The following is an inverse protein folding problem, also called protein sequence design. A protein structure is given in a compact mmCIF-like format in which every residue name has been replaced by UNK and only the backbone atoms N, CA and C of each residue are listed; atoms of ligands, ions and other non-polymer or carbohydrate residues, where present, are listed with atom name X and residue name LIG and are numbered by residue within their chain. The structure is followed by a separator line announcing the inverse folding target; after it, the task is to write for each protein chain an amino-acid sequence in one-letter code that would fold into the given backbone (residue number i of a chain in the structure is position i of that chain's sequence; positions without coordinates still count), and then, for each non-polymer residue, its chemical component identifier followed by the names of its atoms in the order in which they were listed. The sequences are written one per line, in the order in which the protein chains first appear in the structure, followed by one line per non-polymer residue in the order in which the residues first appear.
data_IF_947839618593
#
_entry.id   IF_947839618593
#
_cell.length_a   1.000
_cell.length_b   1.000
_cell.length_c   1.000
_cell.angle_alpha   90.00
_cell.angle_beta   90.00
_cell.angle_gamma   90.00
#
_symmetry.space_group_name_H-M   'P 1'
#
loop_
_entity.id
_entity.type
_entity.pdbx_description
1 polymer ?
#
# COMPACT_ATOMS: atom_id res chain seq x y z
N UNK A 1 2.84 14.98 -10.74
CA UNK A 1 1.93 14.72 -11.64
C UNK A 1 1.58 13.20 -10.97
N UNK A 2 0.44 12.63 -11.43
CA UNK A 2 -0.27 11.75 -11.36
C UNK A 2 0.13 10.53 -12.06
N UNK A 3 1.09 9.38 -11.85
CA UNK A 3 1.34 8.24 -12.80
C UNK A 3 0.70 7.39 -12.42
N UNK A 4 0.04 6.51 -13.69
CA UNK A 4 -0.88 5.27 -13.55
C UNK A 4 -0.42 4.06 -14.41
N UNK A 5 -0.34 2.90 -14.32
CA UNK A 5 -0.92 1.50 -14.89
C UNK A 5 -2.14 1.44 -15.35
N UNK A 6 -2.43 0.83 -16.67
CA UNK A 6 -3.95 0.80 -16.97
C UNK A 6 -3.81 0.40 -17.82
N UNK A 7 -5.11 -0.67 -18.04
CA UNK A 7 -5.69 -1.26 -19.69
C UNK A 7 -6.43 -0.72 -20.06
N UNK A 8 -6.31 -0.49 -21.63
CA UNK A 8 -6.95 -0.17 -22.85
C UNK A 8 -7.08 -0.72 -24.05
N UNK A 9 -7.75 -0.98 -24.91
CA UNK A 9 -8.28 -2.00 -25.94
C UNK A 9 -7.25 -3.19 -25.51
N UNK A 10 -7.31 -3.95 -24.56
CA UNK A 10 -6.97 -5.21 -24.09
C UNK A 10 -5.64 -5.11 -23.46
N UNK A 11 -4.60 -4.12 -23.58
CA UNK A 11 -3.35 -4.17 -23.24
C UNK A 11 -3.02 -3.65 -22.38
N UNK A 12 -1.77 -3.38 -21.54
CA UNK A 12 -1.51 -3.01 -20.36
C UNK A 12 -0.15 -1.51 -20.54
N UNK A 13 -0.60 -0.25 -20.44
CA UNK A 13 -0.51 0.93 -20.49
C UNK A 13 -0.05 1.48 -19.63
N UNK A 14 1.20 2.04 -19.63
CA UNK A 14 1.64 3.24 -18.61
C UNK A 14 1.12 4.69 -19.08
N UNK A 15 0.46 5.59 -17.95
CA UNK A 15 0.56 6.97 -18.68
C UNK A 15 0.66 7.66 -17.06
N UNK A 16 0.34 9.29 -17.19
CA UNK A 16 -0.64 10.12 -16.58
C UNK A 16 -1.52 10.80 -16.75
N UNK A 17 -2.05 11.25 -15.65
CA UNK A 17 -3.30 11.89 -15.68
C UNK A 17 -3.01 13.49 -15.88
N UNK A 18 -4.14 14.14 -16.45
CA UNK A 18 -4.25 15.17 -17.28
C UNK A 18 -5.89 15.73 -17.40
N UNK A 19 -6.26 16.25 -16.36
CA UNK A 19 -7.61 15.74 -15.96
C UNK A 19 -8.32 15.00 -16.02
N UNK A 20 -9.62 14.69 -16.35
CA UNK A 20 -9.93 13.69 -16.67
C UNK A 20 -9.36 12.77 -17.81
N UNK A 21 -8.65 12.76 -18.49
CA UNK A 21 -7.95 12.07 -19.12
C UNK A 21 -6.52 11.41 -18.45
N UNK A 22 -6.25 10.39 -19.08
CA UNK A 22 -5.44 9.62 -19.19
C UNK A 22 -4.13 9.14 -20.27
N UNK A 23 -2.89 10.39 -20.49
CA UNK A 23 -2.13 10.48 -21.22
C UNK A 23 -0.82 9.44 -21.12
N UNK A 24 -0.90 8.72 -22.58
CA UNK A 24 0.37 7.40 -22.32
C UNK A 24 1.59 8.19 -22.66
N UNK A 25 2.30 7.14 -21.21
CA UNK A 25 3.87 7.39 -21.71
C UNK A 25 4.13 5.79 -22.33
N UNK A 26 5.46 6.72 -23.54
CA UNK A 26 5.61 5.28 -24.41
C UNK A 26 6.79 4.53 -23.23
N UNK A 27 6.71 3.70 -22.46
CA UNK A 27 7.54 2.91 -21.75
C UNK A 27 6.87 1.61 -21.51
N UNK A 28 7.70 0.69 -21.60
CA UNK A 28 6.64 -0.71 -20.94
C UNK A 28 6.35 -1.36 -20.04
N UNK A 29 6.32 -0.54 -18.99
CA UNK A 29 6.22 -0.52 -17.60
C UNK A 29 6.66 0.53 -16.74
N UNK A 30 5.97 1.02 -15.70
CA UNK A 30 6.11 1.80 -14.57
C UNK A 30 7.30 1.64 -13.69
N UNK A 31 8.00 0.59 -13.56
CA UNK A 31 9.62 -0.03 -13.36
C UNK A 31 10.30 0.42 -14.15
N UNK A 32 10.16 0.59 -15.49
CA UNK A 32 10.98 0.97 -16.28
C UNK A 32 11.05 2.58 -16.27
N UNK A 33 10.23 3.42 -16.20
CA UNK A 33 10.14 4.64 -16.10
C UNK A 33 11.09 5.39 -15.25
N UNK A 34 11.06 4.78 -13.87
CA UNK A 34 11.40 5.33 -12.47
C UNK A 34 13.24 4.94 -13.10
N UNK A 35 13.45 3.56 -13.95
CA UNK A 35 14.68 3.41 -13.96
C UNK A 35 15.81 3.95 -14.83
N UNK A 36 15.24 5.01 -15.72
CA UNK A 36 15.58 5.87 -16.30
C UNK A 36 15.95 7.11 -15.35
N UNK A 37 15.83 7.30 -14.15
CA UNK A 37 16.42 8.59 -13.44
C UNK A 37 15.73 9.31 -12.72
N UNK A 38 16.73 9.79 -11.48
CA UNK A 38 15.79 11.41 -11.23
C UNK A 38 15.72 12.80 -11.80
N UNK A 39 14.89 13.35 -11.72
CA UNK A 39 13.24 13.06 -11.81
C UNK A 39 12.94 12.62 -12.57
N UNK A 40 11.84 11.56 -11.66
CA UNK A 40 11.15 10.92 -13.25
C UNK A 40 9.79 11.24 -13.72
N UNK A 41 9.36 12.67 -12.95
CA UNK A 41 8.35 13.60 -13.99
C UNK A 41 8.98 14.01 -15.25
N UNK A 42 10.43 14.24 -15.21
CA UNK A 42 11.39 15.00 -16.26
C UNK A 42 10.90 13.79 -17.32
N UNK A 43 11.05 12.39 -17.16
CA UNK A 43 11.06 11.73 -18.26
C UNK A 43 9.94 11.29 -18.58
N UNK A 44 9.00 10.95 -17.32
CA UNK A 44 7.47 10.86 -17.86
C UNK A 44 6.63 11.97 -19.26
N UNK A 45 7.23 13.28 -18.68
CA UNK A 45 6.89 14.65 -19.74
C UNK A 45 7.57 14.22 -20.97
N UNK A 46 8.78 13.85 -21.06
CA UNK A 46 9.65 13.47 -22.31
C UNK A 46 8.93 12.56 -23.41
N UNK A 47 8.75 11.44 -22.67
CA UNK A 47 8.05 9.76 -23.02
C UNK A 47 6.23 10.11 -23.55
N UNK A 48 5.78 11.33 -22.45
CA UNK A 48 3.99 11.01 -23.47
C UNK A 48 4.12 11.27 -24.55
N UNK A 49 3.09 10.67 -25.22
CA UNK A 49 2.20 10.68 -26.74
C UNK A 49 1.04 11.56 -26.68
N UNK A 50 0.92 11.30 -27.63
CA UNK A 50 -0.98 12.38 -27.88
C UNK A 50 -1.52 11.73 -27.94
N UNK A 51 -1.53 10.21 -27.24
CA UNK A 51 -2.92 9.06 -27.53
C UNK A 51 -3.32 9.31 -26.00
N UNK A 52 -4.76 9.47 -26.15
CA UNK A 52 -5.28 9.56 -24.56
C UNK A 52 -6.75 8.97 -24.67
N UNK A 53 -6.80 8.32 -23.16
CA UNK A 53 -8.14 7.46 -22.91
C UNK A 53 -9.04 8.61 -21.95
N UNK A 54 -10.06 8.46 -21.59
CA UNK A 54 -11.10 9.46 -20.47
C UNK A 54 -10.27 8.01 -19.44
N UNK A 55 -10.23 8.65 -18.13
CA UNK A 55 -10.08 7.96 -17.09
C UNK A 55 -11.03 7.25 -16.46
N UNK A 56 -12.43 7.44 -16.79
CA UNK A 56 -13.62 6.42 -16.58
C UNK A 56 -13.69 5.49 -17.74
N UNK A 57 -12.99 5.00 -18.49
CA UNK A 57 -12.76 4.46 -19.76
C UNK A 57 -11.98 3.36 -19.79
N UNK A 58 -11.10 3.14 -18.72
CA UNK A 58 -9.90 2.41 -18.64
C UNK A 58 -10.13 1.83 -16.92
N UNK A 59 -9.41 0.37 -17.35
CA UNK A 59 -9.25 -0.11 -15.60
C UNK A 59 -7.92 0.14 -15.27
N UNK A 60 -7.48 0.83 -14.15
CA UNK A 60 -6.87 1.31 -13.51
C UNK A 60 -6.18 -0.43 -13.01
N UNK A 61 -4.60 0.09 -12.49
CA UNK A 61 -3.82 -1.53 -12.11
C UNK A 61 -3.08 -0.69 -11.07
N UNK A 62 -2.43 -1.81 -10.12
CA UNK A 62 -1.58 -1.51 -9.40
C UNK A 62 -0.41 -0.61 -10.65
N UNK A 63 -0.24 0.71 -9.89
CA UNK A 63 0.56 1.57 -10.69
C UNK A 63 1.77 1.08 -10.69
N UNK A 64 2.68 0.18 -9.98
CA UNK A 64 3.77 -0.46 -10.49
C UNK A 64 3.65 -1.93 -9.13
N UNK A 65 4.40 -2.74 -9.77
CA UNK A 65 4.93 -3.99 -9.04
C UNK A 65 6.20 -3.44 -8.89
N UNK A 66 7.04 -3.45 -8.05
CA UNK A 66 8.18 -3.27 -7.40
C UNK A 66 9.05 -4.57 -7.60
N UNK A 67 10.52 -4.95 -7.16
CA UNK A 67 11.41 -5.72 -7.17
C UNK A 67 11.14 -6.28 -5.44
N UNK A 68 11.03 -5.41 -4.73
CA UNK A 68 11.37 -5.37 -2.80
C UNK A 68 10.03 -4.08 -2.78
N UNK A 69 9.44 -5.01 -1.61
CA UNK A 69 8.36 -4.27 -0.60
C UNK A 69 8.92 -3.79 0.39
N UNK A 70 9.45 -3.01 1.17
CA UNK A 70 9.77 -2.75 2.80
C UNK A 70 9.09 -2.32 2.83
N UNK A 71 8.03 -3.18 4.59
CA UNK A 71 7.46 -3.15 5.19
C UNK A 71 7.76 -2.47 6.69
N UNK A 72 7.40 -1.37 7.21
CA UNK A 72 7.60 -0.75 8.26
C UNK A 72 6.15 -1.40 9.16
N UNK A 73 6.44 -1.46 10.16
CA UNK A 73 5.75 -1.55 11.09
C UNK A 73 5.65 -0.33 12.59
N UNK A 74 4.94 -0.06 13.59
CA UNK A 74 4.59 0.56 14.94
C UNK A 74 5.61 2.19 14.71
N UNK A 75 5.46 2.68 13.33
CA UNK A 75 6.06 4.14 13.11
C UNK A 75 4.63 5.13 13.77
N UNK A 76 3.65 4.90 13.99
CA UNK A 76 2.90 5.49 15.05
C UNK A 76 2.28 4.98 16.36
N UNK A 77 2.70 6.29 16.93
CA UNK A 77 2.85 6.41 18.26
C UNK A 77 1.20 5.93 19.02
N UNK A 78 0.67 6.33 18.09
CA UNK A 78 -1.11 6.25 18.82
C UNK A 78 -1.45 4.60 18.28
N UNK A 79 -1.28 4.23 17.01
CA UNK A 79 -1.35 2.72 16.64
C UNK A 79 -0.47 1.51 18.46
N UNK A 80 0.80 2.03 18.32
CA UNK A 80 1.48 1.59 19.02
C UNK A 80 0.69 1.58 20.61
N UNK A 81 0.01 2.40 21.33
CA UNK A 81 -0.83 3.18 22.52
C UNK A 81 -1.97 2.09 21.99
N UNK A 82 -3.06 1.99 20.85
CA UNK A 82 -4.32 1.28 20.94
C UNK A 82 -3.20 -0.76 21.26
N UNK A 83 -2.24 -0.95 20.48
CA UNK A 83 -1.83 -2.87 20.73
C UNK A 83 -1.79 -2.68 22.47
N UNK A 84 -1.08 -1.73 23.11
CA UNK A 84 -1.09 -1.81 24.58
C UNK A 84 -2.11 -1.74 25.26
N UNK A 85 -3.26 -1.36 24.92
CA UNK A 85 -4.68 -0.84 25.38
C UNK A 85 -5.27 -2.46 25.13
N UNK A 86 -5.20 -3.03 24.16
CA UNK A 86 -5.69 -4.19 23.57
C UNK A 86 -4.79 -5.32 24.01
N UNK A 87 -3.84 -5.32 25.09
CA UNK A 87 -3.30 -6.36 25.66
C UNK A 87 -2.71 -6.94 24.03
N UNK A 88 -2.49 -6.25 23.03
CA UNK A 88 -1.70 -7.25 21.98
C UNK A 88 -0.60 -7.97 22.45
N UNK A 89 0.04 -9.32 22.04
CA UNK A 89 0.75 -10.51 22.31
C UNK A 89 2.81 -10.27 22.26
N UNK A 90 2.57 -8.96 21.60
CA UNK A 90 3.54 -8.50 21.43
C UNK A 90 3.43 -6.52 21.45
N UNK A 91 4.75 -6.28 22.03
CA UNK A 91 4.77 -5.01 21.69
C UNK A 91 5.24 -4.43 20.50
N UNK A 92 4.31 -3.32 19.84
CA UNK A 92 4.63 -2.71 18.74
C UNK A 92 5.73 -1.68 18.84
N UNK A 93 6.86 -2.12 17.99
CA UNK A 93 8.00 -0.58 18.04
C UNK A 93 8.21 -0.61 17.02
N UNK A 94 9.06 0.69 16.95
CA UNK A 94 9.49 1.24 15.35
C UNK A 94 10.83 0.04 15.22
N UNK A 95 11.08 0.50 13.76
CA UNK A 95 12.20 -0.34 13.04
C UNK A 95 11.78 -1.85 13.13
N UNK A 96 10.79 -2.59 13.16
CA UNK A 96 10.07 -3.65 12.48
C UNK A 96 10.30 -3.29 11.40
N UNK A 97 10.64 -4.59 10.17
CA UNK A 97 10.82 -4.52 9.07
C UNK A 97 10.38 -5.79 8.52
N UNK A 98 9.57 -5.76 7.45
CA UNK A 98 9.31 -7.33 7.14
C UNK A 98 9.35 -7.04 5.08
N UNK A 99 9.37 -8.24 4.94
CA UNK A 99 9.12 -7.82 2.96
C UNK A 99 7.78 -8.55 2.73
N UNK A 100 7.33 -7.79 1.86
CA UNK A 100 5.76 -7.82 0.99
C UNK A 100 5.97 -8.72 0.30
N UNK A 101 4.90 -9.82 0.08
CA UNK A 101 4.53 -11.44 -1.08
C UNK A 101 4.29 -10.02 -2.03
N UNK A 102 4.86 -9.79 -3.23
CA UNK A 102 4.54 -9.11 -4.59
C UNK A 102 3.76 -9.03 -5.19
N UNK A 103 3.50 -10.59 -5.26
CA UNK A 103 2.46 -11.09 -6.03
C UNK A 103 1.16 -10.88 -5.43
N UNK A 104 0.92 -10.71 -4.48
CA UNK A 104 -0.02 -10.46 -3.30
C UNK A 104 -1.14 -9.08 -4.46
N UNK A 105 -0.20 -8.24 -4.70
CA UNK A 105 -0.36 -6.96 -4.94
C UNK A 105 -1.61 -7.03 -5.80
N UNK A 106 -2.84 -5.74 -5.30
CA UNK A 106 -3.67 -5.62 -6.42
C UNK A 106 -3.76 -4.38 -6.72
N UNK A 107 -4.23 -3.64 -8.00
CA UNK A 107 -4.99 -2.39 -7.78
C UNK A 107 -6.06 -2.12 -7.27
N UNK A 108 -6.43 -0.54 -7.84
CA UNK A 108 -7.63 0.28 -7.57
C UNK A 108 -9.09 -0.84 -8.38
N UNK A 109 -9.99 -0.93 -7.63
CA UNK A 109 -11.20 -2.08 -7.83
C UNK A 109 -10.96 -3.39 -7.99
N UNK A 110 -9.78 -3.83 -8.15
CA UNK A 110 -9.56 -5.12 -7.73
C UNK A 110 -9.76 -5.70 -6.59
N UNK A 111 -10.03 -6.87 -6.30
CA UNK A 111 -11.28 -7.55 -4.98
C UNK A 111 -9.90 -7.74 -4.19
N UNK A 112 -10.41 -7.75 -2.56
CA UNK A 112 -9.82 -8.54 -2.01
C UNK A 112 -10.29 -9.99 -1.81
N UNK A 113 -10.07 -11.19 -1.98
CA UNK A 113 -10.67 -12.22 -1.68
C UNK A 113 -10.55 -12.87 -0.13
N UNK A 114 -11.25 -12.61 0.22
CA UNK A 114 -11.54 -13.36 2.10
C UNK A 114 -11.24 -14.95 1.54
N UNK A 115 -10.20 -15.35 2.40
CA UNK A 115 -9.63 -16.43 2.53
C UNK A 115 -10.33 -17.65 3.76
N UNK A 116 -11.62 -17.56 3.16
CA UNK A 116 -12.63 -18.38 5.01
C UNK A 116 -12.15 -19.63 5.15
N UNK A 117 -11.35 -20.37 5.01
CA UNK A 117 -10.45 -21.48 5.11
C UNK A 117 -9.28 -21.23 5.76
N UNK A 118 -9.08 -19.81 6.09
CA UNK A 118 -7.66 -19.54 6.44
C UNK A 118 -7.89 -18.17 7.56
N UNK A 119 -8.81 -17.62 7.78
CA UNK A 119 -8.79 -16.25 8.72
C UNK A 119 -10.37 -16.71 8.84
N UNK A 120 -10.82 -15.94 10.10
CA UNK A 120 -11.89 -15.12 10.46
C UNK A 120 -11.66 -13.60 10.91
N UNK A 121 -10.82 -13.17 11.08
CA UNK A 121 -10.11 -12.14 11.34
C UNK A 121 -9.61 -11.21 10.66
N UNK A 122 -10.18 -10.89 9.12
CA UNK A 122 -9.50 -10.19 8.10
C UNK A 122 -9.41 -9.06 8.55
N UNK A 123 -8.56 -7.90 8.61
CA UNK A 123 -8.08 -6.88 8.85
C UNK A 123 -8.00 -5.58 7.82
N UNK A 124 -7.73 -3.95 8.11
CA UNK A 124 -7.32 -3.44 7.56
C UNK A 124 -5.89 -2.44 7.79
N UNK A 125 -5.22 -1.85 7.34
CA UNK A 125 -4.11 -0.72 7.24
C UNK A 125 -4.21 0.27 6.65
N UNK A 126 -4.30 1.29 6.52
CA UNK A 126 -3.96 2.31 5.71
C UNK A 126 -2.38 3.10 6.23
N UNK A 127 -2.32 2.72 5.03
CA UNK A 127 -0.64 3.18 4.74
C UNK A 127 -0.20 4.63 3.69
N UNK A 128 0.70 5.54 3.87
CA UNK A 128 1.28 5.65 3.11
C UNK A 128 2.87 5.17 2.78
N UNK A 129 3.36 5.03 1.76
CA UNK A 129 4.08 4.28 1.31
C UNK A 129 4.59 5.48 0.34
N UNK A 130 6.43 5.22 0.20
CA UNK A 130 7.25 5.74 -0.78
C UNK A 130 8.06 4.70 -1.75
N UNK A 131 7.62 5.10 -3.14
CA UNK A 131 8.23 4.65 -4.48
C UNK A 131 9.40 5.33 -4.58
N UNK A 132 10.82 4.07 -4.64
CA UNK A 132 11.96 4.69 -4.75
C UNK A 132 12.13 4.73 -5.99
N UNK A 133 13.21 5.90 -5.97
CA UNK A 133 13.31 6.79 -7.52
C UNK A 133 14.53 6.10 -8.67
N UNK A 134 15.40 6.02 -7.62
CA UNK A 134 16.72 5.07 -7.80
C UNK A 134 17.55 4.02 -7.11
N UNK A 135 18.32 3.51 -7.58
CA UNK A 135 18.99 2.52 -6.99
C UNK A 135 20.12 2.91 -5.79
N UNK A 136 20.37 2.02 -4.62
CA UNK A 136 21.22 3.02 -3.67
C UNK A 136 21.87 1.70 -2.45
N UNK A 137 22.43 1.87 -2.12
CA UNK A 137 23.06 1.02 -0.35
C UNK A 137 23.53 2.07 -0.02
N UNK A 138 23.37 2.04 1.65
CA UNK A 138 24.30 2.31 2.64
C UNK A 138 23.82 3.90 2.53
N UNK A 139 22.91 4.59 2.26
CA UNK A 139 22.34 6.13 2.06
C UNK A 139 22.01 6.45 3.24
N UNK A 140 22.99 7.95 3.52
CA UNK A 140 22.63 8.34 4.88
C UNK A 140 21.59 9.28 4.99
N UNK A 141 20.92 9.61 6.35
CA UNK A 141 19.86 10.07 6.18
C UNK A 141 19.35 11.72 5.22
N UNK A 142 20.35 12.32 5.15
CA UNK A 142 20.91 13.66 4.11
C UNK A 142 20.56 13.38 2.89
N UNK A 143 21.11 12.43 2.65
CA UNK A 143 20.66 12.04 0.64
C UNK A 143 19.25 11.49 0.69
N UNK A 144 19.01 10.80 1.75
CA UNK A 144 17.50 9.88 1.50
C UNK A 144 16.48 10.65 0.62
N UNK A 145 16.64 11.67 0.95
CA UNK A 145 15.49 12.82 0.18
C UNK A 145 15.83 12.52 -1.52
N UNK A 146 16.71 12.17 -2.29
CA UNK A 146 17.10 12.73 -3.05
C UNK A 146 16.45 10.38 -3.95
N UNK A 147 15.96 9.76 -3.35
CA UNK A 147 15.39 8.72 -3.24
C UNK A 147 14.04 8.51 -3.08
N UNK A 148 13.33 9.59 -2.67
CA UNK A 148 12.01 9.89 -2.70
C UNK A 148 11.62 9.77 -4.54
N UNK A 149 10.86 9.03 -5.24
CA UNK A 149 9.98 9.19 -6.37
C UNK A 149 8.89 9.50 -6.74
N UNK A 150 7.88 9.05 -5.42
CA UNK A 150 7.06 9.59 -5.13
C UNK A 150 5.93 8.94 -3.98
N UNK A 151 4.48 9.12 -3.42
CA UNK A 151 3.76 8.41 -2.94
C UNK A 151 2.87 7.48 -3.56
N UNK A 152 2.13 7.04 -2.74
CA UNK A 152 1.28 5.76 -3.21
C UNK A 152 0.54 5.44 -1.72
N UNK A 153 -1.04 5.39 -2.30
CA UNK A 153 -1.48 4.87 -0.48
C UNK A 153 -1.62 2.97 -0.99
N UNK A 154 -1.33 2.27 0.41
CA UNK A 154 -1.02 1.40 0.63
C UNK A 154 -2.45 0.86 1.67
N UNK A 155 -2.78 -0.05 1.48
CA UNK A 155 -3.57 -0.98 2.50
C UNK A 155 -3.10 -2.44 2.88
N UNK A 156 -2.16 -2.43 3.89
CA UNK A 156 -1.96 -4.16 4.50
C UNK A 156 -3.36 -4.64 5.11
N UNK A 157 -3.47 -5.46 4.31
CA UNK A 157 -4.75 -6.09 4.43
C UNK A 157 -4.09 -7.40 5.30
N UNK A 158 -4.85 -7.54 6.57
CA UNK A 158 -4.01 -8.52 7.74
C UNK A 158 -4.86 -9.41 8.15
N UNK A 159 -4.84 -11.24 7.96
CA UNK A 159 -5.35 -12.12 9.04
C UNK A 159 -4.64 -12.25 10.35
N UNK A 160 -5.35 -11.87 11.21
CA UNK A 160 -5.02 -10.91 12.69
C UNK A 160 -5.07 -12.63 13.21
N UNK A 161 -5.90 -13.59 13.15
CA UNK A 161 -5.48 -14.75 14.00
C UNK A 161 -4.31 -15.47 13.61
N UNK A 162 -4.04 -15.45 12.20
CA UNK A 162 -2.83 -15.79 11.93
C UNK A 162 -1.55 -15.19 12.67
N UNK A 163 -1.76 -13.58 12.23
CA UNK A 163 -0.14 -12.75 12.77
C UNK A 163 -0.53 -13.24 14.33
N UNK A 164 -1.37 -13.18 14.82
CA UNK A 164 -1.20 -13.53 16.44
C UNK A 164 -0.59 -14.25 16.96
N UNK A 165 -0.31 -15.94 16.32
CA UNK A 165 0.47 -17.32 16.31
C UNK A 165 1.93 -17.04 15.90
N UNK A 166 1.83 -16.02 14.46
CA UNK A 166 3.26 -16.17 14.15
C UNK A 166 3.89 -14.87 15.16
N UNK A 167 3.47 -14.12 15.71
CA UNK A 167 4.49 -13.12 16.70
C UNK A 167 4.43 -13.86 17.92
N UNK A 168 3.63 -14.81 18.44
CA UNK A 168 4.62 -15.99 19.57
C UNK A 168 5.92 -16.40 18.94
N UNK A 169 6.12 -16.91 17.95
CA UNK A 169 7.65 -16.70 17.46
C UNK A 169 8.46 -15.34 17.24
N UNK A 170 7.88 -14.33 17.57
CA UNK A 170 8.55 -12.80 17.24
C UNK A 170 8.76 -12.96 15.67
N UNK A 171 7.90 -13.07 15.13
CA UNK A 171 7.64 -13.34 13.58
C UNK A 171 6.40 -12.27 12.84
N UNK A 172 6.04 -12.27 11.65
CA UNK A 172 5.12 -12.12 11.12
C UNK A 172 5.28 -12.01 9.87
N UNK A 173 5.02 -12.50 8.63
CA UNK A 173 4.87 -12.59 6.92
C UNK A 173 3.73 -13.04 6.46
N UNK A 174 3.50 -14.72 6.63
CA UNK A 174 2.38 -15.03 6.12
C UNK A 174 0.71 -14.34 6.27
N UNK A 175 0.60 -13.72 7.31
CA UNK A 175 -0.60 -13.02 7.87
C UNK A 175 -0.64 -11.63 6.64
N UNK A 176 -0.09 -11.53 6.25
CA UNK A 176 0.11 -10.11 5.12
C UNK A 176 0.69 -10.35 4.07
N UNK A 177 0.76 -12.29 3.83
CA UNK A 177 1.47 -12.40 2.00
C UNK A 177 0.10 -13.07 1.27
N UNK A 178 -1.33 -13.17 1.99
CA UNK A 178 -1.72 -13.78 1.20
C UNK A 178 -2.64 -13.13 -0.46
N UNK A 179 -2.94 -13.65 -1.13
CA UNK A 179 -2.70 -13.67 -2.22
C UNK A 179 -4.04 -12.36 -2.28
N UNK A 180 -3.79 -11.38 -2.79
CA UNK A 180 -5.37 -9.86 -2.70
C UNK A 180 -4.72 -9.58 -1.52
N UNK A 181 -3.73 -9.51 -0.45
CA UNK A 181 -4.10 -8.70 0.43
C UNK A 181 -3.20 -7.32 0.56
N UNK A 182 -2.29 -7.08 -0.81
CA UNK A 182 -1.53 -6.00 -1.02
C UNK A 182 -2.28 -4.64 -1.78
N UNK A 183 -3.55 -3.94 -1.49
CA UNK A 183 -4.15 -3.00 -2.54
C UNK A 183 -3.05 -2.09 -2.29
N UNK A 184 -2.82 -1.64 -3.65
CA UNK A 184 -1.66 -0.38 -3.95
C UNK A 184 -2.21 0.66 -4.98
N UNK A 185 -2.59 1.97 -4.97
CA UNK A 185 -2.98 2.61 -6.09
C UNK A 185 -3.66 4.26 -4.78
N UNK A 186 -4.34 4.77 -5.36
CA UNK A 186 -4.80 4.25 -7.18
C UNK A 186 -3.47 4.99 -8.59
N UNK A 187 -3.02 5.51 -7.76
CA UNK A 187 -1.74 5.94 -8.45
C UNK A 187 -0.34 6.80 -7.62
N UNK A 188 0.30 6.50 -8.33
CA UNK A 188 1.96 7.21 -7.87
C UNK A 188 1.81 8.99 -7.83
N UNK A 189 1.70 9.72 -7.18
CA UNK A 189 1.75 10.89 -6.75
C UNK A 189 3.42 11.49 -6.83
N UNK A 190 4.16 12.08 -7.65
CA UNK A 190 5.59 12.39 -8.03
C UNK A 190 6.24 13.07 -6.83
N UNK A 191 6.85 13.07 -6.37
CA UNK A 191 7.59 13.56 -5.08
C UNK A 191 7.57 15.16 -5.16
N UNK A 192 7.49 15.87 -6.39
CA UNK A 192 7.53 17.66 -6.15
C UNK A 192 6.23 17.88 -6.20
N UNK A 193 4.99 17.05 -6.47
CA UNK A 193 3.63 17.22 -6.22
C UNK A 193 3.18 17.40 -4.54
N UNK A 194 3.82 16.59 -3.46
CA UNK A 194 4.09 16.53 -2.07
C UNK A 194 5.07 16.86 -1.49
N UNK A 195 5.74 18.15 -1.47
CA UNK A 195 7.24 18.59 -1.39
C UNK A 195 6.95 18.15 0.88
N UNK A 196 6.20 18.56 1.32
CA UNK A 196 5.79 18.06 2.75
C UNK A 196 4.94 16.62 3.22
N UNK A 197 5.48 15.56 3.63
CA UNK A 197 4.89 14.47 3.33
C UNK A 197 4.23 14.37 4.85
N UNK A 198 4.86 15.10 5.46
CA UNK A 198 4.05 14.91 7.31
C UNK A 198 3.34 15.87 7.77
N UNK A 199 2.16 16.11 6.65
CA UNK A 199 1.08 17.00 7.10
C UNK A 199 0.36 16.19 6.12
N UNK A 200 0.17 15.37 6.01
CA UNK A 200 -1.30 14.33 5.02
C UNK A 200 -2.32 13.84 5.82
N UNK A 201 -3.76 14.53 5.62
CA UNK A 201 -4.56 13.93 6.54
C UNK A 201 -4.59 12.27 5.93
N UNK A 202 -5.07 11.74 6.67
CA UNK A 202 -5.38 10.43 6.43
C UNK A 202 -6.81 9.97 7.06
N UNK A 203 -7.64 8.77 6.26
CA UNK A 203 -8.46 8.87 6.30
C UNK A 203 -8.97 7.47 6.08
N UNK A 204 -9.91 6.29 6.36
CA UNK A 204 -10.11 4.65 5.96
C UNK A 204 -11.72 4.70 6.28
N UNK A 205 -12.34 4.33 5.63
CA UNK A 205 -13.78 4.42 5.88
C UNK A 205 -14.03 1.92 5.43
N UNK A 206 -14.96 1.59 5.86
CA UNK A 206 -15.89 0.27 5.45
C UNK A 206 -17.19 0.63 5.65
N UNK A 207 -17.17 0.85 4.27
CA UNK A 207 -19.05 1.15 3.84
C UNK A 207 -19.53 2.32 4.28
N UNK A 208 -18.74 3.54 3.70
CA UNK A 208 -18.44 4.64 4.61
C UNK A 208 -18.74 4.95 5.67
N UNK A 209 -18.64 3.94 6.78
CA UNK A 209 -17.86 4.18 8.27
C UNK A 209 -16.29 4.20 8.19
N UNK A 210 -15.97 5.81 9.17
CA UNK A 210 -14.81 6.31 9.53
C UNK A 210 -14.66 5.31 10.18
N UNK A 211 -12.96 4.13 10.07
CA UNK A 211 -12.81 3.15 10.60
C UNK A 211 -10.66 3.96 11.59
N UNK A 212 -10.10 4.88 10.13
CA UNK A 212 -8.82 5.20 10.78
C UNK A 212 -9.28 6.24 10.08
N UNK A 213 -8.74 7.68 11.47
CA UNK A 213 -8.02 9.18 11.06
C UNK A 213 -6.98 9.37 11.80
N UNK A 214 -6.31 9.69 11.03
CA UNK A 214 -5.31 10.24 11.52
C UNK A 214 -4.24 11.35 11.05
N UNK A 215 -3.35 11.95 10.68
CA UNK A 215 -2.18 12.57 9.98
C UNK A 215 -0.52 12.07 10.17
N UNK A 216 -0.20 12.57 9.30
CA UNK A 216 1.39 11.79 8.41
C UNK A 216 1.72 12.54 9.74
N UNK A 217 1.81 13.57 10.47
CA UNK A 217 2.82 14.58 11.38
C UNK A 217 2.91 13.64 12.51
N UNK A 218 2.11 12.44 13.30
CA UNK A 218 2.05 11.12 14.05
C UNK A 218 3.12 10.25 13.72
N UNK A 219 4.15 10.63 12.85
CA UNK A 219 5.17 9.42 12.28
C UNK A 219 6.33 9.49 13.53
N UNK A 220 6.20 8.73 14.22
CA UNK A 220 7.44 8.96 15.12
C UNK A 220 8.90 8.66 14.43
N UNK A 221 9.06 8.09 13.50
CA UNK A 221 10.27 7.92 12.88
C UNK A 221 9.99 8.52 11.35
N UNK A 222 10.85 9.35 11.01
CA UNK A 222 10.79 10.09 9.50
C UNK A 222 11.09 9.12 8.10
N UNK A 223 10.72 9.34 7.51
CA UNK A 223 10.81 8.80 5.79
C UNK A 223 12.28 9.05 5.38
N UNK A 224 12.94 9.70 5.88
CA UNK A 224 14.80 9.67 5.46
C UNK A 224 15.59 9.00 6.50
N UNK A 225 15.33 8.39 7.63
CA UNK A 225 15.37 7.76 8.66
C UNK A 225 15.43 6.53 8.55
N UNK A 226 13.83 6.15 7.68
CA UNK A 226 13.41 4.63 7.36
C UNK A 226 14.40 4.13 6.13
N UNK A 227 14.75 5.07 5.25
CA UNK A 227 15.45 5.02 3.75
C UNK A 227 16.57 4.42 4.48
N UNK A 228 16.96 5.63 5.19
CA UNK A 228 18.51 5.09 5.49
C UNK A 228 19.02 3.49 6.41
N UNK A 229 18.25 3.49 7.17
CA UNK A 229 18.20 2.63 7.78
C UNK A 229 18.04 1.07 7.46
N UNK A 230 17.06 0.99 6.11
CA UNK A 230 16.91 -0.10 5.26
C UNK A 230 17.99 0.09 4.17
N UNK A 231 18.66 0.44 3.66
CA UNK A 231 19.36 1.27 2.74
C UNK A 231 20.61 -0.09 2.74
N UNK A 232 21.02 -1.27 3.60
CA UNK A 232 21.84 -1.70 3.65
C UNK A 232 21.37 -2.91 2.82
N UNK A 233 19.61 -3.56 2.37
CA UNK A 233 19.19 -4.66 1.93
C UNK A 233 19.55 -4.32 0.41
N UNK A 234 20.01 -2.88 0.23
CA UNK A 234 19.85 -2.40 -1.27
C UNK A 234 18.46 -2.06 -1.73
N UNK A 235 18.18 -0.78 -2.25
CA UNK A 235 17.20 -0.53 -3.83
C UNK A 235 17.29 -0.66 -4.66
N UNK A 236 16.17 -0.52 -5.58
CA UNK A 236 16.12 -1.08 -7.35
C UNK A 236 15.14 0.03 -7.31
N UNK A 237 15.11 1.15 -8.48
CA UNK A 237 13.96 2.05 -8.73
C UNK A 237 12.81 1.05 -8.81
N UNK A 238 11.85 2.01 -8.29
CA UNK A 238 10.54 1.20 -8.37
C UNK A 238 10.39 0.77 -6.74
N UNK A 239 10.97 -0.30 -6.54
CA UNK A 239 11.02 -0.71 -5.29
C UNK A 239 9.98 0.47 -3.73
N UNK A 240 8.84 -0.51 -3.17
CA UNK A 240 8.52 0.52 -2.46
C UNK A 240 8.46 0.24 -0.66
N UNK A 241 8.22 0.95 -0.15
CA UNK A 241 8.73 1.11 1.19
C UNK A 241 7.01 1.65 2.12
N UNK A 242 6.75 0.94 2.77
CA UNK A 242 5.51 1.42 3.42
C UNK A 242 6.06 1.87 4.77
N UNK A 243 5.35 3.04 5.42
CA UNK A 243 5.62 4.13 6.65
C UNK A 243 4.82 3.31 8.13
N UNK A 244 4.02 1.92 7.69
CA UNK A 244 3.26 1.56 8.57
C UNK A 244 1.81 2.57 8.76
N UNK A 245 0.83 1.46 9.70
CA UNK A 245 -0.30 1.97 9.72
C UNK A 245 -0.15 2.69 10.64
N UNK A 246 -1.89 4.21 10.88
CA UNK A 246 -1.89 4.36 11.71
C UNK A 246 -3.33 4.26 12.87
N UNK A 247 -3.54 4.62 13.70
CA UNK A 247 -4.59 3.71 15.15
C UNK A 247 -6.58 3.56 13.81
N UNK A 248 -6.99 2.68 14.71
CA UNK A 248 -8.48 2.16 14.47
C UNK A 248 -8.64 1.38 13.37
N UNK A 249 -7.65 0.08 13.60
CA UNK A 249 -7.57 -1.35 13.14
C UNK A 249 -8.73 -1.70 14.02
N UNK A 250 -9.57 -2.76 13.03
CA UNK A 250 -10.30 -3.41 14.05
C UNK A 250 -10.27 -4.27 15.19
N UNK A 251 -8.98 -4.68 14.72
CA UNK A 251 -8.39 -5.65 16.09
C UNK A 251 -8.07 -4.72 17.56
N UNK A 252 -8.32 -3.77 17.32
CA UNK A 252 -7.75 -3.13 18.53
C UNK A 252 -9.15 -2.05 19.03
N UNK A 253 -10.13 -2.26 18.56
CA UNK A 253 -11.80 -1.55 18.57
C UNK A 253 -12.23 -2.03 19.78
N UNK A 254 -13.05 -1.49 19.85
CA UNK A 254 -13.79 -1.75 21.07
C UNK A 254 -14.72 -3.32 21.27
N UNK A 255 -14.85 -3.90 19.89
CA UNK A 255 -15.64 -4.68 19.34
C UNK A 255 -14.96 -5.19 17.54
N UNK A 256 -13.96 -5.79 18.14
CA UNK A 256 -12.78 -6.54 16.76
C UNK A 256 -13.77 -6.99 16.43
N UNK A 257 -14.76 -8.09 16.55
CA UNK A 257 -15.60 -9.34 15.99
C UNK A 257 -16.67 -8.29 15.14
N UNK A 258 -17.29 -7.18 15.28
CA UNK A 258 -18.16 -6.55 14.39
C UNK A 258 -17.46 -5.52 13.61
N UNK A 259 -16.16 -5.05 13.48
CA UNK A 259 -14.95 -4.53 12.62
C UNK A 259 -14.39 -5.42 11.60
N UNK A 260 -13.94 -6.49 11.81
CA UNK A 260 -13.33 -7.12 10.94
C UNK A 260 -14.23 -7.28 9.48
N UNK A 261 -13.52 -7.31 8.73
CA UNK A 261 -13.58 -6.89 7.00
C UNK A 261 -14.17 -8.54 6.81
N UNK A 262 -15.77 -7.93 5.89
CA UNK A 262 -16.59 -9.72 5.42
C UNK A 262 -17.03 -9.43 4.18
N UNK A 263 -17.04 -10.65 3.38
CA UNK A 263 -17.40 -10.38 2.04
C UNK A 263 -18.89 -9.65 2.03
N UNK A 264 -18.70 -8.51 0.94
CA UNK A 264 -19.72 -7.68 0.56
C UNK A 264 -18.82 -6.15 1.12
N UNK A 265 -17.95 -5.98 2.05
CA UNK A 265 -17.60 -4.78 2.71
C UNK A 265 -16.85 -3.74 1.23
N UNK A 266 -16.74 -2.80 1.27
CA UNK A 266 -16.04 -1.75 0.22
C UNK A 266 -15.34 -1.15 1.47
N UNK A 267 -13.63 -1.42 1.02
CA UNK A 267 -12.55 -0.41 1.77
C UNK A 267 -12.55 0.97 0.75
N UNK A 268 -12.22 1.71 1.31
CA UNK A 268 -12.19 3.49 1.05
C UNK A 268 -10.71 4.08 1.88
N UNK A 269 -9.94 3.80 0.99
CA UNK A 269 -8.93 4.12 1.84
C UNK A 269 -7.87 5.68 1.18
N UNK A 270 -7.97 6.75 1.89
CA UNK A 270 -7.82 7.80 1.42
C UNK A 270 -6.56 8.54 2.34
N UNK A 271 -5.78 8.91 1.11
CA UNK A 271 -4.85 10.42 1.61
C UNK A 271 -4.94 11.43 1.31
N UNK A 272 -4.82 12.77 1.90
CA UNK A 272 -4.75 13.74 1.28
C UNK A 272 -3.81 14.03 0.29
N UNK A 273 -3.98 14.87 -1.08
CA UNK A 273 -3.04 15.08 -2.49
C UNK A 273 -2.80 13.61 -2.88
N UNK A 274 -3.12 12.25 -2.64
CA UNK A 274 -2.75 11.36 -3.66
C UNK A 274 -4.37 10.85 -3.93
N UNK A 275 -5.22 10.76 -3.05
CA UNK A 275 -6.50 10.37 -3.63
C UNK A 275 -7.15 9.24 -3.12
N UNK A 276 -7.86 8.43 -3.41
CA UNK A 276 -8.88 7.66 -2.63
C UNK A 276 -8.53 5.94 -3.78
N UNK A 277 -8.14 5.09 -2.47
CA UNK A 277 -7.97 3.73 -2.62
C UNK A 277 -8.91 2.69 -2.83
N UNK A 278 -9.85 2.47 -3.54
CA UNK A 278 -10.79 1.40 -3.10
C UNK A 278 -10.95 0.18 -3.97
N UNK A 279 -11.60 -0.98 -2.84
CA UNK A 279 -11.44 -2.31 -3.00
C UNK A 279 -12.22 -3.36 -1.87
N UNK A 280 -13.33 -3.54 -3.11
CA UNK A 280 -14.27 -4.91 -2.48
C UNK A 280 -13.65 -5.89 -1.71
N UNK A 281 -14.37 -6.39 -0.81
CA UNK A 281 -14.11 -7.87 -0.06
C UNK A 281 -15.07 -8.79 -0.88
N UNK A 282 -14.60 -9.55 -1.28
CA UNK A 282 -15.41 -10.57 -1.97
C UNK A 282 -15.16 -12.15 -1.62
N UNK A 283 -16.19 -12.92 -1.52
CA UNK A 283 -15.85 -14.28 -1.26
C UNK A 283 -15.03 -15.48 -1.61
N UNK A 284 -14.45 -16.22 -1.50
CA UNK A 284 -13.91 -17.42 -2.01
C UNK A 284 -14.54 -17.88 -3.09
N UNK A 285 -16.31 -17.79 -2.60
CA UNK A 285 -16.88 -18.20 -3.77
C UNK A 285 -17.11 -17.93 -5.07
N UNK A 286 -17.38 -16.58 -4.42
CA UNK A 286 -17.50 -15.49 -5.58
C UNK A 286 -16.36 -15.13 -6.48
N UNK A 287 -14.86 -15.50 -6.01
CA UNK A 287 -13.44 -14.94 -6.53
C UNK A 287 -13.53 -16.34 -7.39
N UNK A 288 -13.75 -17.77 -6.88
CA UNK A 288 -13.31 -18.72 -7.75
C UNK A 288 -14.36 -19.77 -8.41
N UNK A 289 -15.50 -19.20 -8.22
CA UNK A 289 -16.82 -20.19 -8.62
C UNK A 289 -17.13 -21.70 -8.09
N UNK A 290 -15.97 -21.89 -6.79
CA UNK A 290 -15.77 -23.19 -5.82
C UNK A 290 -16.31 -22.89 -4.39
N UNK A 291 -16.68 -23.77 -3.20
CA UNK A 291 -16.65 -22.85 -2.03
C UNK A 291 -15.46 -23.18 -1.67
N UNK A 292 -15.20 -23.00 -0.72
CA UNK A 292 -13.88 -22.54 0.20
C UNK A 292 -13.30 -24.10 0.78
N UNK A 293 -11.99 -24.51 0.69
CA UNK A 293 -11.98 -25.76 1.02
C UNK A 293 -12.39 -25.62 2.59
N UNK A 294 -11.98 -27.16 3.11
CA UNK A 294 -12.33 -26.94 5.01
C UNK A 294 -11.45 -26.51 5.84
N UNK A 295 -11.64 -25.56 6.35
CA UNK A 295 -10.87 -24.47 7.25
C UNK A 295 -9.65 -25.59 7.92
N UNK A 296 -8.71 -25.18 7.56
CA UNK A 296 -6.99 -26.02 8.54
C UNK A 296 -6.59 -24.95 9.33
N UNK A 297 -7.19 -25.25 10.35
CA UNK A 297 -6.77 -24.47 11.36
C UNK A 297 -5.79 -24.48 11.46
N UNK A 298 -4.98 -23.03 11.46
CA UNK A 298 -3.00 -23.41 11.83
C UNK A 298 -2.81 -23.54 13.47
#
# INVERSE_FOLDING_TARGET
MKLVTFVAEGKQLVGALDGDDVVVIDIPDMRSLFALGTPVQKYAEELKTTRRYPLASVQLKAPIIPKKFFHTAGNYAEHAQEGDRANWVAAIKPWIVFFQNVDAIIGPDAPVIYPEHLTQQLDYELELSIVIAKPGKYISIEEAKDYIGGYVIFNDITARDIQRREMQSSNFSFSKSIDTFCPVGPWIVTADEIPDPYNLDLELRVNGEKRQISNTSHMSVTIPQIISKFSPAGYSAGDIISTGTVSGVAAFSADPEAWFLKPGDLIEAEIEKIGVLRNRVISWKEAYGVDAPEFVGF
#
